data_IF_198044417664
#
_entry.id   IF_198044417664
#
_cell.length_a   1.000
_cell.length_b   1.000
_cell.length_c   1.000
_cell.angle_alpha   90.00
_cell.angle_beta   90.00
_cell.angle_gamma   90.00
#
_symmetry.space_group_name_H-M   'P 1'
#
loop_
_entity.id
_entity.type
_entity.pdbx_description
1 polymer ?
#
# COMPACT_ATOMS: atom_id res chain seq x y z
N UNK A 1 -30.16 17.46 -8.08
CA UNK A 1 -28.64 16.75 -8.57
C UNK A 1 -28.77 15.92 -7.67
N UNK A 2 -29.06 14.69 -8.06
CA UNK A 2 -29.16 13.08 -7.71
C UNK A 2 -27.37 13.45 -6.70
N UNK A 3 -27.02 13.00 -5.62
CA UNK A 3 -26.05 12.78 -5.08
C UNK A 3 -25.81 11.49 -5.18
N UNK A 4 -24.38 11.11 -5.42
CA UNK A 4 -24.13 10.00 -6.04
C UNK A 4 -23.85 9.19 -4.64
N UNK A 5 -24.49 7.84 -4.31
CA UNK A 5 -23.98 7.29 -2.73
C UNK A 5 -22.88 6.71 -3.44
N UNK A 6 -21.68 7.35 -2.55
CA UNK A 6 -20.25 6.60 -2.32
C UNK A 6 -20.65 5.13 -1.17
N UNK A 7 -20.37 4.02 -1.48
CA UNK A 7 -20.72 2.54 -0.78
C UNK A 7 -19.20 2.37 0.26
N UNK A 8 -18.27 3.59 0.61
CA UNK A 8 -17.09 3.42 1.17
C UNK A 8 -16.82 4.41 1.63
N UNK A 9 -16.32 4.58 2.81
CA UNK A 9 -15.51 6.37 3.06
C UNK A 9 -14.20 5.44 3.45
N UNK A 10 -12.98 6.77 3.46
CA UNK A 10 -11.62 6.37 3.18
C UNK A 10 -11.20 5.79 4.82
N UNK A 11 -12.14 6.54 5.34
CA UNK A 11 -11.86 6.25 7.15
C UNK A 11 -12.28 5.02 7.26
N UNK A 12 -13.23 4.51 6.35
CA UNK A 12 -13.71 2.90 6.81
C UNK A 12 -12.74 1.91 6.22
N UNK A 13 -11.79 2.20 5.55
CA UNK A 13 -11.05 1.24 4.72
C UNK A 13 -9.85 1.71 5.04
N UNK A 14 -8.80 2.50 5.42
CA UNK A 14 -7.87 2.38 5.46
C UNK A 14 -6.96 1.51 7.03
N UNK A 15 -6.09 1.12 6.46
CA UNK A 15 -5.07 -0.07 7.16
C UNK A 15 -4.40 1.13 8.01
N UNK A 16 -3.72 1.26 9.22
CA UNK A 16 -3.01 1.87 10.03
C UNK A 16 -1.65 1.15 10.04
N UNK A 17 -0.74 1.76 9.70
CA UNK A 17 0.24 1.80 9.79
C UNK A 17 1.08 1.16 11.25
N UNK A 18 0.72 1.02 12.51
CA UNK A 18 0.74 0.83 13.78
C UNK A 18 -0.31 -0.40 13.99
N UNK A 19 -1.03 -0.90 13.50
CA UNK A 19 -2.69 -1.57 13.68
C UNK A 19 -1.38 -3.33 14.03
N UNK A 20 -1.96 -3.47 14.29
CA UNK A 20 -1.64 -5.08 14.43
C UNK A 20 -1.88 -5.89 13.09
N UNK A 21 -1.04 -6.69 12.81
CA UNK A 21 -1.55 -7.18 11.50
C UNK A 21 -2.14 -8.51 11.60
N UNK A 22 -3.16 -8.88 10.45
CA UNK A 22 -3.76 -10.10 10.47
C UNK A 22 -2.64 -11.20 10.59
N UNK A 23 -2.79 -12.21 11.25
CA UNK A 23 -2.59 -13.71 11.88
C UNK A 23 -2.68 -14.31 10.41
N UNK A 24 -1.08 -14.30 9.64
CA UNK A 24 -1.09 -15.19 8.62
C UNK A 24 -0.40 -16.78 8.65
N UNK A 25 -0.60 -17.10 7.93
CA UNK A 25 -0.33 -18.85 7.53
C UNK A 25 1.41 -18.64 8.18
N UNK A 26 2.41 -20.09 8.50
CA UNK A 26 3.87 -19.79 8.96
C UNK A 26 3.99 -19.69 7.29
N UNK A 27 3.94 -20.27 6.37
CA UNK A 27 4.41 -19.99 4.68
C UNK A 27 4.36 -18.60 4.46
N UNK A 28 2.89 -17.93 4.50
CA UNK A 28 3.05 -16.48 4.00
C UNK A 28 3.87 -16.27 5.24
N UNK A 29 4.57 -15.99 6.56
CA UNK A 29 4.87 -15.41 6.80
C UNK A 29 6.42 -15.51 6.69
N UNK A 30 6.52 -16.68 5.79
CA UNK A 30 8.56 -16.99 5.89
C UNK A 30 8.50 -16.30 4.31
N UNK A 31 7.38 -16.05 3.42
CA UNK A 31 7.62 -15.51 2.24
C UNK A 31 7.43 -13.72 2.55
N UNK A 32 6.97 -13.20 3.13
CA UNK A 32 7.10 -11.88 3.99
C UNK A 32 8.25 -11.64 4.72
N UNK A 33 8.98 -12.38 5.50
CA UNK A 33 10.32 -12.12 5.90
C UNK A 33 11.31 -12.23 4.82
N UNK A 34 11.23 -13.30 3.91
CA UNK A 34 12.19 -13.08 2.83
C UNK A 34 12.50 -12.35 2.00
N UNK A 35 10.90 -11.27 1.71
CA UNK A 35 10.80 -10.16 1.06
C UNK A 35 11.47 -8.73 2.13
N UNK A 36 11.23 -8.84 3.30
CA UNK A 36 11.18 -7.46 4.27
C UNK A 36 12.78 -7.93 4.25
N UNK A 37 13.72 -9.13 4.12
CA UNK A 37 15.47 -9.54 4.01
C UNK A 37 15.94 -9.07 2.63
N UNK A 38 15.27 -9.04 1.93
CA UNK A 38 15.89 -8.44 0.93
C UNK A 38 15.80 -7.03 0.62
N UNK A 39 14.50 -6.65 0.75
CA UNK A 39 14.43 -4.72 0.91
C UNK A 39 15.53 -4.40 1.76
N UNK A 40 15.72 -4.95 2.88
CA UNK A 40 16.70 -4.15 3.61
C UNK A 40 18.30 -4.60 2.89
N UNK A 41 18.70 -5.61 2.11
CA UNK A 41 19.57 -5.83 1.88
C UNK A 41 20.36 -4.92 1.11
N UNK A 42 19.01 -4.78 0.28
CA UNK A 42 18.62 -3.73 -1.22
C UNK A 42 19.52 -2.02 -0.77
N UNK A 43 18.47 -2.07 0.53
CA UNK A 43 19.33 -1.09 0.91
C UNK A 43 20.39 -0.52 1.39
N UNK A 44 20.74 -1.17 2.26
CA UNK A 44 22.74 -1.41 2.56
C UNK A 44 23.37 -1.43 1.29
N UNK A 45 22.80 -1.68 0.07
CA UNK A 45 23.42 -1.51 -0.90
C UNK A 45 23.18 -0.46 -1.99
N UNK A 46 22.74 1.09 -1.51
CA UNK A 46 21.81 2.08 -1.87
C UNK A 46 21.28 1.67 -3.39
N UNK A 47 20.83 0.58 -3.07
CA UNK A 47 20.22 -0.29 -4.66
C UNK A 47 18.36 0.13 -4.26
N UNK A 48 17.87 0.16 -5.62
CA UNK A 48 16.37 0.67 -5.75
C UNK A 48 15.50 -0.46 -5.43
N UNK A 49 14.56 0.19 -4.95
CA UNK A 49 13.01 -1.23 -4.31
C UNK A 49 11.97 -0.44 -4.96
N UNK A 50 11.32 -1.21 -5.81
CA UNK A 50 10.50 -0.97 -6.74
C UNK A 50 9.27 -1.49 -6.19
N UNK A 51 8.13 -1.71 -5.97
CA UNK A 51 6.41 -2.49 -5.58
C UNK A 51 6.11 -1.96 -7.08
N UNK A 52 5.20 -2.69 -7.45
CA UNK A 52 4.30 -3.36 -8.43
C UNK A 52 2.96 -4.02 -8.00
N UNK A 53 2.12 -3.15 -8.33
CA UNK A 53 1.01 -3.94 -7.32
C UNK A 53 -0.19 -3.24 -8.31
N UNK A 54 -1.21 -3.72 -8.45
CA UNK A 54 -2.58 -3.75 -9.05
C UNK A 54 -3.25 -3.05 -8.00
N UNK A 55 -4.33 -2.27 -8.90
CA UNK A 55 -5.80 -1.03 -8.31
C UNK A 55 -6.32 -1.55 -7.14
N UNK A 56 -6.78 -2.76 -6.65
CA UNK A 56 -6.90 -3.70 -5.28
C UNK A 56 -6.59 -2.99 -4.02
N UNK A 57 -4.76 -2.99 -3.82
CA UNK A 57 -4.03 -2.71 -3.05
C UNK A 57 -4.59 -1.36 -2.46
N UNK A 58 -5.03 -0.38 -2.71
CA UNK A 58 -5.17 1.03 -2.57
C UNK A 58 -6.79 1.06 -2.08
N UNK A 59 -7.58 0.10 -2.74
CA UNK A 59 -8.64 -0.38 -2.49
C UNK A 59 -9.49 -0.83 -1.06
N UNK A 60 -7.95 -1.49 -0.44
CA UNK A 60 -7.97 -2.18 0.19
C UNK A 60 -7.60 -1.55 1.05
N UNK A 61 -7.13 -0.46 1.83
CA UNK A 61 -6.27 0.49 2.35
C UNK A 61 -5.16 0.95 2.95
N UNK A 62 -4.23 0.04 1.82
CA UNK A 62 -2.63 0.10 1.89
C UNK A 62 -2.27 1.62 1.55
N UNK A 63 -3.11 2.64 1.73
CA UNK A 63 -2.60 3.72 1.06
C UNK A 63 -1.35 3.90 1.98
N UNK A 64 -2.09 4.43 3.57
CA UNK A 64 -1.33 4.92 4.65
C UNK A 64 0.07 4.07 4.99
N UNK A 65 0.21 2.87 4.27
CA UNK A 65 1.47 1.58 4.42
C UNK A 65 2.59 2.14 3.42
N UNK A 66 2.04 2.11 2.36
CA UNK A 66 2.58 2.54 1.03
C UNK A 66 3.27 4.22 1.43
N UNK A 67 2.55 5.40 1.86
CA UNK A 67 3.19 6.50 2.28
C UNK A 67 4.57 6.26 3.40
N UNK A 68 4.03 5.24 4.47
CA UNK A 68 5.13 5.40 5.09
C UNK A 68 6.46 4.82 4.74
N UNK A 69 6.13 3.47 3.86
CA UNK A 69 7.31 2.63 3.19
C UNK A 69 7.87 3.59 2.59
N UNK A 70 7.47 4.92 1.43
CA UNK A 70 8.21 5.50 0.62
C UNK A 70 8.50 6.61 1.55
N UNK A 71 8.14 7.09 2.72
CA UNK A 71 8.57 8.07 2.64
C UNK A 71 9.74 8.00 4.06
N UNK A 72 10.08 6.54 4.52
CA UNK A 72 11.00 6.01 5.56
C UNK A 72 12.44 5.06 4.26
N UNK A 73 12.04 5.56 3.03
CA UNK A 73 12.59 4.66 1.88
C UNK A 73 12.81 3.49 2.36
N UNK A 74 11.92 2.59 2.75
CA UNK A 74 11.82 1.39 2.40
C UNK A 74 11.36 1.28 0.66
N UNK A 75 10.31 1.84 0.23
CA UNK A 75 10.02 1.58 -1.57
C UNK A 75 10.70 2.95 -2.02
N UNK A 76 11.62 2.72 -2.81
CA UNK A 76 11.90 4.69 -3.96
C UNK A 76 11.23 4.20 -5.12
N UNK A 77 10.49 3.09 -5.73
CA UNK A 77 9.23 3.65 -6.85
C UNK A 77 7.54 2.90 -6.54
N UNK A 78 6.93 3.04 -7.01
CA UNK A 78 5.76 2.48 -7.31
C UNK A 78 5.45 2.35 -8.84
N UNK A 79 5.12 1.01 -9.16
CA UNK A 79 4.39 0.87 -10.44
C UNK A 79 2.88 0.09 -10.66
N UNK A 80 1.93 1.20 -10.77
CA UNK A 80 0.57 0.15 -11.03
C UNK A 80 -0.20 0.56 -12.30
N UNK A 81 -1.17 -0.48 -12.46
CA UNK A 81 -2.19 -0.43 -14.12
C UNK A 81 -2.81 0.85 -13.59
N UNK A 82 -3.62 1.27 -14.77
CA UNK A 82 -4.03 2.92 -14.83
C UNK A 82 -4.92 3.10 -13.97
N UNK A 83 -6.09 1.71 -13.62
CA UNK A 83 -7.01 1.91 -12.40
C UNK A 83 -6.67 2.30 -11.12
N UNK A 84 -5.21 1.63 -10.95
CA UNK A 84 -4.47 2.07 -9.50
C UNK A 84 -4.31 3.47 -9.47
N UNK A 85 -4.27 3.94 -10.66
CA UNK A 85 -3.60 5.90 -10.39
C UNK A 85 -4.69 6.30 -10.06
N UNK A 86 -6.18 5.75 -10.57
CA UNK A 86 -7.43 6.53 -10.77
C UNK A 86 -8.24 6.56 -9.34
N UNK A 87 -8.03 5.07 -8.39
CA UNK A 87 -8.21 5.20 -7.00
C UNK A 87 -7.52 5.78 -6.53
N UNK A 88 -6.01 5.88 -6.68
CA UNK A 88 -5.07 7.00 -5.84
C UNK A 88 -5.63 8.44 -5.50
N UNK A 89 -5.68 9.10 -6.73
CA UNK A 89 -6.08 10.32 -7.07
C UNK A 89 -7.74 10.35 -6.31
N UNK A 90 -8.75 9.76 -6.62
CA UNK A 90 -10.21 9.98 -6.24
C UNK A 90 -10.12 9.49 -4.60
N UNK A 91 -9.30 8.62 -4.20
CA UNK A 91 -9.12 8.86 -2.57
C UNK A 91 -8.29 10.39 -1.76
N UNK A 92 -7.30 10.51 -2.90
CA UNK A 92 -6.78 12.01 -2.19
C UNK A 92 -7.79 13.24 -2.58
N UNK A 93 -8.37 13.19 -3.75
CA UNK A 93 -9.31 14.26 -4.27
C UNK A 93 -10.45 14.46 -3.62
N UNK A 94 -10.78 13.16 -3.45
CA UNK A 94 -12.56 13.21 -2.70
C UNK A 94 -12.87 12.71 -1.14
N UNK A 95 -11.63 12.30 -0.98
CA UNK A 95 -11.68 11.87 0.42
C UNK A 95 -13.10 11.17 1.07
N UNK A 96 -13.74 10.81 0.11
CA UNK A 96 -15.14 10.15 0.27
C UNK A 96 -14.88 9.03 -0.87
#
# INVERSE_FOLDING_TARGET
MAKRKSLSTVEEILVPVGGEPAAISGQLRAQVDHCAERIRDARTKGATVMLIYGAHLIKNGAALILDNLIANGWLTHLATNGAGTIHDWEYAWLGR
#
